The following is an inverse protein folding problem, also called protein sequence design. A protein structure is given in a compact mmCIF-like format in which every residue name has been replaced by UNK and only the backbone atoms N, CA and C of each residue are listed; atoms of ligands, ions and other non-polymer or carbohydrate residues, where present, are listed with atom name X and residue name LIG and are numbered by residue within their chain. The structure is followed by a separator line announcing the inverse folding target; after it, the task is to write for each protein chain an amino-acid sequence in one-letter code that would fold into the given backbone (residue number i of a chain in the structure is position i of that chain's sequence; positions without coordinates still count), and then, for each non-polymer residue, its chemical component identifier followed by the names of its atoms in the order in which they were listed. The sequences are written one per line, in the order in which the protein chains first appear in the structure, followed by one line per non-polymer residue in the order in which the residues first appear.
data_IF_973011921886
#
_entry.id   IF_973011921886
#
_cell.length_a   1.000
_cell.length_b   1.000
_cell.length_c   1.000
_cell.angle_alpha   90.00
_cell.angle_beta   90.00
_cell.angle_gamma   90.00
#
_symmetry.space_group_name_H-M   'P 1'
#
loop_
_entity.id
_entity.type
_entity.pdbx_description
1 polymer ?
#
# COMPACT_ATOMS: atom_id res chain seq x y z
N UNK A 1 3.78 3.82 9.29
CA UNK A 1 3.25 4.50 8.47
C UNK A 1 4.48 5.21 7.77
N UNK A 2 5.38 4.83 6.73
CA UNK A 2 6.68 6.38 6.68
C UNK A 2 6.02 6.46 5.53
N UNK A 3 5.55 8.51 5.34
CA UNK A 3 5.52 8.73 4.10
C UNK A 3 3.29 9.04 4.85
N UNK A 4 3.44 10.47 4.56
CA UNK A 4 1.69 11.33 4.78
C UNK A 4 1.33 11.74 3.71
N UNK A 5 1.88 10.46 2.51
CA UNK A 5 0.93 11.12 0.66
C UNK A 5 -0.37 10.57 0.81
N UNK A 6 -1.23 10.12 -0.10
CA UNK A 6 -2.23 9.45 -0.35
C UNK A 6 -2.06 8.26 0.31
N UNK A 7 -1.64 7.72 -0.05
CA UNK A 7 -1.38 6.04 0.18
C UNK A 7 -0.60 5.74 2.19
N UNK A 8 0.36 6.64 2.02
CA UNK A 8 0.39 6.35 3.69
C UNK A 8 -0.70 6.90 4.51
N UNK A 9 -1.61 7.72 3.88
CA UNK A 9 -2.97 8.57 5.33
C UNK A 9 -4.09 7.06 4.71
N UNK A 10 -3.89 6.42 3.76
CA UNK A 10 -4.93 5.60 3.83
C UNK A 10 -5.12 4.52 4.32
N UNK A 11 -3.46 3.82 4.32
CA UNK A 11 -2.98 2.55 4.82
C UNK A 11 -3.09 3.07 6.58
N UNK A 12 -2.70 4.35 6.96
CA UNK A 12 -2.82 4.27 8.11
C UNK A 12 -4.24 3.81 8.69
N UNK A 13 -5.22 4.38 7.97
CA UNK A 13 -6.74 3.86 8.15
C UNK A 13 -6.84 2.33 8.12
N UNK A 14 -6.09 1.69 6.96
CA UNK A 14 -6.62 0.38 7.04
C UNK A 14 -6.19 -0.26 8.42
N UNK A 15 -5.03 0.15 9.06
CA UNK A 15 -4.43 -0.59 10.22
C UNK A 15 -4.53 -0.17 11.56
N UNK A 16 -5.24 1.10 11.34
CA UNK A 16 -5.90 1.58 12.68
C UNK A 16 -7.42 0.76 12.57
N UNK A 17 -8.21 1.14 11.76
CA UNK A 17 -9.08 -0.41 11.53
C UNK A 17 -9.11 -1.53 11.55
N UNK A 18 -8.09 -2.10 11.37
CA UNK A 18 -7.17 -3.56 12.11
C UNK A 18 -6.99 -3.85 13.41
N UNK A 19 -7.43 -2.73 14.13
CA UNK A 19 -7.02 -2.59 15.81
C UNK A 19 -5.61 -2.17 16.17
N UNK A 20 -4.65 -1.98 15.18
CA UNK A 20 -3.17 -1.72 15.28
C UNK A 20 -3.08 -0.10 15.85
N UNK A 21 -2.40 -0.15 17.01
CA UNK A 21 -2.09 1.04 17.33
C UNK A 21 -0.49 1.73 16.05
N UNK A 22 -1.19 2.74 15.67
CA UNK A 22 -0.73 3.53 13.99
C UNK A 22 -0.02 5.08 14.16
N UNK A 23 1.22 4.39 13.75
CA UNK A 23 1.99 6.27 13.94
C UNK A 23 1.99 6.33 12.31
N UNK A 24 1.78 7.49 12.27
CA UNK A 24 1.72 8.04 10.37
C UNK A 24 2.92 8.98 10.80
N UNK A 25 4.21 8.85 10.38
CA UNK A 25 5.42 9.75 10.51
C UNK A 25 5.36 10.37 9.35
N UNK A 26 5.74 11.74 9.22
CA UNK A 26 6.35 12.34 7.56
C UNK A 26 7.37 13.30 8.15
N UNK A 27 8.43 13.59 7.71
CA UNK A 27 9.25 14.79 7.44
C UNK A 27 8.97 15.92 8.00
N UNK A 28 7.73 16.56 7.61
CA UNK A 28 7.17 17.81 7.88
C UNK A 28 5.45 17.76 8.30
N UNK A 29 5.52 18.65 9.09
CA UNK A 29 4.18 19.27 9.57
C UNK A 29 3.31 19.38 8.60
N UNK A 30 3.76 20.58 7.65
CA UNK A 30 2.65 20.48 6.36
C UNK A 30 2.17 18.95 5.58
N UNK A 31 3.12 17.86 5.47
CA UNK A 31 2.85 16.89 4.73
C UNK A 31 1.66 16.52 5.75
N UNK A 32 1.91 15.96 7.60
CA UNK A 32 0.81 15.40 8.42
C UNK A 32 -0.23 16.01 8.43
N UNK A 33 -0.49 17.53 8.19
CA UNK A 33 -1.55 18.51 7.95
C UNK A 33 -2.83 17.92 7.20
N UNK A 34 -2.00 18.34 5.50
CA UNK A 34 -2.72 17.75 4.55
C UNK A 34 -3.02 15.93 4.74
N UNK A 35 -2.37 14.96 5.53
CA UNK A 35 -2.36 13.43 5.23
C UNK A 35 -4.31 13.83 6.89
N UNK A 36 -4.05 14.50 7.45
CA UNK A 36 -4.78 14.95 8.65
C UNK A 36 -6.72 15.18 7.86
N UNK A 37 -6.40 15.86 7.07
CA UNK A 37 -7.49 16.62 6.28
C UNK A 37 -8.18 15.59 4.98
N UNK A 38 -7.12 14.61 4.27
CA UNK A 38 -7.25 13.46 3.28
C UNK A 38 -7.96 12.37 4.24
N UNK A 39 -7.91 11.72 5.72
CA UNK A 39 -8.05 10.86 6.46
C UNK A 39 -9.61 11.21 6.81
N UNK A 40 -9.65 12.76 6.93
CA UNK A 40 -11.15 13.13 7.47
C UNK A 40 -11.75 12.74 6.21
N UNK A 41 -11.78 13.66 4.94
CA UNK A 41 -12.47 13.01 4.05
C UNK A 41 -12.91 11.81 3.84
N UNK A 42 -12.17 10.99 3.71
CA UNK A 42 -12.01 9.05 3.49
C UNK A 42 -13.31 8.82 4.55
N UNK A 43 -12.92 8.86 5.95
CA UNK A 43 -14.08 8.10 7.14
C UNK A 43 -15.01 9.01 6.85
N UNK A 44 -15.58 10.54 6.30
CA UNK A 44 -16.48 11.20 5.99
C UNK A 44 -17.47 10.37 5.04
N UNK A 45 -16.27 10.07 3.87
CA UNK A 45 -17.51 8.94 3.04
C UNK A 45 -17.65 7.18 3.00
N UNK A 46 -16.55 7.10 4.07
CA UNK A 46 -17.01 5.77 4.25
C UNK A 46 -18.27 5.74 5.37
N UNK A 47 -18.82 6.72 6.43
CA UNK A 47 -19.78 7.25 6.82
C UNK A 47 -20.93 6.73 6.19
N UNK A 48 -20.71 8.26 5.40
CA UNK A 48 -22.05 8.29 4.36
C UNK A 48 -22.53 7.09 3.50
N UNK A 49 -21.73 6.56 3.19
CA UNK A 49 -21.72 5.33 2.35
C UNK A 49 -22.26 3.86 3.06
N UNK A 50 -22.37 4.55 4.49
CA UNK A 50 -22.54 2.94 5.59
C UNK A 50 -21.52 1.95 5.56
N UNK A 51 -20.57 2.04 5.19
CA UNK A 51 -19.44 1.00 5.20
C UNK A 51 -19.22 0.98 6.40
N UNK A 52 -18.81 2.25 7.42
CA UNK A 52 -18.55 1.84 9.12
C UNK A 52 -19.46 2.96 9.43
N UNK A 53 -19.55 2.81 11.21
CA UNK A 53 -20.14 3.78 11.67
C UNK A 53 -19.66 4.64 12.03
N UNK A 54 -19.99 6.48 12.37
CA UNK A 54 -19.67 7.14 13.36
C UNK A 54 -18.77 7.04 14.25
N UNK A 55 -18.94 5.98 15.06
CA UNK A 55 -18.21 5.64 16.11
C UNK A 55 -16.76 4.83 15.49
N UNK A 56 -17.06 4.36 14.92
CA UNK A 56 -15.80 3.36 14.32
C UNK A 56 -14.61 4.70 13.24
N UNK A 57 -15.38 5.47 13.00
CA UNK A 57 -14.42 6.68 12.14
C UNK A 57 -13.78 7.47 13.56
N UNK A 58 -14.40 7.58 14.08
CA UNK A 58 -14.14 8.88 15.43
C UNK A 58 -12.40 7.94 16.35
N UNK A 59 -13.08 6.56 16.28
CA UNK A 59 -12.11 5.76 16.63
C UNK A 59 -11.06 5.30 15.98
N UNK A 60 -10.79 5.01 14.83
CA UNK A 60 -9.39 5.07 13.76
C UNK A 60 -9.08 6.84 13.50
N UNK A 61 -10.20 7.58 13.57
CA UNK A 61 -9.03 9.31 13.57
C UNK A 61 -8.41 9.17 14.63
N UNK A 62 -8.70 8.85 16.22
CA UNK A 62 -8.11 9.34 17.49
C UNK A 62 -6.64 8.08 17.28
N UNK A 63 -6.87 6.87 16.69
CA UNK A 63 -5.80 5.87 16.98
C UNK A 63 -4.57 6.35 16.21
N UNK A 64 -4.64 6.96 15.37
CA UNK A 64 -3.10 7.56 14.79
C UNK A 64 -2.92 8.38 14.87
N UNK A 65 -1.86 8.36 15.34
CA UNK A 65 -0.78 9.17 16.11
C UNK A 65 0.28 9.78 14.45
N UNK A 66 -0.31 10.99 14.50
CA UNK A 66 0.71 11.63 13.58
C UNK A 66 2.14 12.41 14.00
N UNK A 67 3.34 12.19 13.61
CA UNK A 67 4.69 12.71 14.09
C UNK A 67 5.38 13.10 12.78
N UNK A 68 6.69 13.65 13.44
CA UNK A 68 7.48 13.92 12.98
C UNK A 68 8.75 13.29 13.67
N UNK A 69 8.60 13.03 14.68
CA UNK A 69 9.75 12.36 15.02
C UNK A 69 10.63 10.83 15.13
N UNK A 70 11.28 10.54 15.00
CA UNK A 70 12.14 9.45 14.38
C UNK A 70 11.96 7.84 15.73
N UNK A 71 11.62 8.64 16.84
CA UNK A 71 11.49 7.71 18.15
C UNK A 71 10.24 6.68 17.57
N UNK A 72 9.43 6.86 16.74
CA UNK A 72 8.42 6.13 16.35
C UNK A 72 8.55 5.09 16.11
N UNK A 73 9.54 4.75 15.50
CA UNK A 73 10.52 3.55 14.76
C UNK A 73 10.61 2.38 15.73
N UNK A 74 11.25 3.00 17.19
CA UNK A 74 12.18 2.11 17.47
C UNK A 74 11.27 1.10 18.35
N UNK A 75 10.47 1.08 18.06
CA UNK A 75 9.37 0.01 19.44
C UNK A 75 8.24 -0.51 18.14
N UNK A 76 8.25 -0.19 17.02
CA UNK A 76 7.54 -0.48 15.56
C UNK A 76 7.57 -1.86 14.97
N UNK A 77 6.72 -2.71 15.36
CA UNK A 77 6.53 -4.09 15.23
C UNK A 77 7.14 -4.44 13.59
N UNK A 78 6.16 -3.46 12.52
CA UNK A 78 6.12 -3.19 11.48
C UNK A 78 6.35 -2.15 11.21
N UNK A 79 7.26 -1.55 9.75
CA UNK A 79 7.40 -0.33 9.29
C UNK A 79 7.07 -0.47 8.09
N UNK A 80 6.16 0.40 7.46
CA UNK A 80 5.07 0.29 6.12
C UNK A 80 5.98 1.51 5.30
N UNK A 81 6.97 1.88 4.73
CA UNK A 81 7.47 2.75 3.78
C UNK A 81 6.32 3.12 2.41
N UNK A 82 5.72 4.20 2.80
CA UNK A 82 5.22 4.88 1.20
C UNK A 82 5.52 6.38 1.08
N UNK A 83 6.73 6.35 0.90
CA UNK A 83 7.39 7.89 0.74
C UNK A 83 7.22 7.27 -1.21
N UNK A 84 8.19 8.91 -1.38
CA UNK A 84 7.84 9.27 -3.10
C UNK A 84 9.03 7.84 -3.94
N UNK A 85 8.28 7.43 -4.91
CA UNK A 85 8.66 6.29 -5.74
C UNK A 85 10.02 6.62 -6.68
N UNK A 86 11.02 6.82 -5.81
CA UNK A 86 12.51 7.21 -6.26
C UNK A 86 13.39 6.20 -5.41
N UNK A 87 14.30 5.40 -6.14
CA UNK A 87 15.08 4.42 -5.82
C UNK A 87 16.04 4.86 -4.60
N UNK A 88 16.92 5.91 -5.00
CA UNK A 88 18.01 6.63 -4.04
C UNK A 88 16.94 7.25 -2.64
N UNK A 89 16.08 7.60 -2.86
CA UNK A 89 15.41 8.18 -1.88
C UNK A 89 15.36 7.16 -0.88
N UNK A 90 14.23 5.91 -1.25
CA UNK A 90 13.91 4.76 -0.29
C UNK A 90 14.74 3.98 0.24
N UNK A 91 16.57 3.67 -1.00
CA UNK A 91 17.61 3.39 0.05
C UNK A 91 17.94 4.17 1.35
N UNK A 92 18.00 5.73 1.01
CA UNK A 92 18.34 6.58 1.75
C UNK A 92 17.35 6.49 3.28
N UNK A 93 16.52 5.98 2.82
CA UNK A 93 15.38 6.02 4.42
C UNK A 93 15.75 4.59 4.79
N UNK A 94 16.15 3.51 4.01
CA UNK A 94 16.19 2.04 4.52
C UNK A 94 17.26 1.95 5.28
N UNK A 95 18.82 3.04 4.72
CA UNK A 95 20.07 2.68 5.33
C UNK A 95 19.98 3.32 6.59
N UNK A 96 18.93 4.58 6.76
CA UNK A 96 18.43 5.29 8.27
C UNK A 96 17.83 4.37 8.76
N UNK A 97 16.82 4.03 8.46
CA UNK A 97 15.68 3.29 9.92
C UNK A 97 15.58 2.18 9.98
N UNK A 98 16.59 1.72 8.84
CA UNK A 98 16.13 0.13 9.49
C UNK A 98 17.14 -0.35 10.67
N UNK A 99 18.09 0.60 10.73
CA UNK A 99 19.00 0.54 11.69
C UNK A 99 18.42 0.98 13.28
N UNK A 100 17.47 1.72 13.15
CA UNK A 100 16.73 1.96 14.74
C UNK A 100 15.68 1.24 14.90
N UNK A 101 14.80 0.76 13.69
CA UNK A 101 14.01 0.04 14.03
C UNK A 101 14.32 -1.54 14.89
N UNK A 102 13.39 -2.31 15.67
CA UNK A 102 13.88 -3.26 16.47
C UNK A 102 14.15 -4.50 15.72
N UNK A 103 15.09 -5.35 15.82
CA UNK A 103 15.52 -6.34 15.04
C UNK A 103 14.57 -7.47 14.18
N UNK A 104 13.57 -7.76 15.37
CA UNK A 104 12.29 -8.39 14.97
C UNK A 104 11.49 -8.24 14.09
N UNK A 105 11.35 -6.46 13.99
CA UNK A 105 10.47 -6.21 13.26
C UNK A 105 10.50 -6.59 11.76
N UNK A 106 9.03 -6.19 11.23
CA UNK A 106 9.17 -6.69 9.51
C UNK A 106 8.92 -5.24 9.02
N UNK A 107 9.66 -5.20 7.67
CA UNK A 107 10.25 -3.94 7.39
C UNK A 107 9.52 -4.20 5.68
N UNK A 108 8.66 -3.00 5.15
CA UNK A 108 7.73 -3.35 3.96
C UNK A 108 8.07 -1.83 3.63
N UNK A 109 7.70 -2.01 1.68
CA UNK A 109 7.79 -1.04 1.22
C UNK A 109 6.77 -1.17 0.61
N UNK A 110 5.99 0.21 0.11
CA UNK A 110 4.74 0.23 -1.00
C UNK A 110 5.03 0.66 -2.23
N UNK A 111 6.17 0.16 -2.71
CA UNK A 111 6.33 0.60 -4.10
C UNK A 111 5.76 0.08 -5.08
N UNK A 112 5.44 0.67 -6.03
CA UNK A 112 4.54 0.25 -7.12
C UNK A 112 5.34 -0.26 -8.60
N UNK A 113 6.74 -0.37 -8.43
CA UNK A 113 7.54 -0.73 -9.64
C UNK A 113 8.72 -0.81 -9.39
N UNK A 114 9.63 -0.36 -8.41
CA UNK A 114 10.90 -0.44 -8.18
C UNK A 114 10.96 -1.53 -7.24
N UNK A 115 12.32 -2.63 -7.56
CA UNK A 115 12.53 -3.79 -7.19
C UNK A 115 12.98 -3.99 -6.39
N UNK A 116 12.25 -5.49 -5.14
CA UNK A 116 12.22 -4.90 -3.78
C UNK A 116 13.49 -5.25 -3.43
N UNK A 117 14.02 -6.31 -4.18
CA UNK A 117 15.79 -6.84 -3.99
C UNK A 117 16.78 -5.35 -4.32
N UNK A 118 16.34 -4.29 -5.34
CA UNK A 118 17.32 -2.69 -5.24
C UNK A 118 17.32 -2.17 -4.24
N UNK A 119 15.72 -2.20 -3.72
CA UNK A 119 15.80 -1.51 -2.13
C UNK A 119 16.25 -2.02 -1.05
N UNK A 120 16.44 -2.99 -0.87
CA UNK A 120 17.46 -4.04 -0.16
C UNK A 120 18.49 -4.34 0.27
N UNK A 121 19.57 -3.66 -0.87
CA UNK A 121 20.46 -3.24 -0.66
C UNK A 121 21.20 -2.41 0.93
N UNK A 122 20.26 -1.61 0.83
CA UNK A 122 20.14 -0.24 1.96
C UNK A 122 19.71 -0.85 3.45
N UNK A 123 19.09 -1.67 3.17
CA UNK A 123 18.10 -2.47 4.66
C UNK A 123 19.39 -3.11 5.33
N UNK A 124 19.40 -2.94 6.62
CA UNK A 124 20.66 -3.67 7.32
C UNK A 124 19.49 -4.82 7.99
N UNK A 125 19.63 -6.34 7.70
CA UNK A 125 19.10 -7.44 7.83
C UNK A 125 18.02 -7.92 6.74
N UNK A 126 18.47 -7.47 5.46
CA UNK A 126 17.12 -8.00 4.53
C UNK A 126 16.30 -8.71 4.23
N UNK A 127 16.74 -9.95 4.99
CA UNK A 127 15.72 -10.87 5.56
C UNK A 127 14.16 -10.69 6.11
N UNK A 128 14.26 -9.72 6.71
CA UNK A 128 13.15 -9.38 7.29
C UNK A 128 12.37 -8.10 6.29
N UNK A 129 12.78 -7.79 5.15
CA UNK A 129 12.26 -6.97 4.45
C UNK A 129 11.21 -7.51 3.14
N UNK A 130 10.32 -7.12 2.76
CA UNK A 130 9.41 -7.31 1.76
C UNK A 130 8.61 -7.00 1.20
N UNK A 131 7.94 -6.67 0.13
CA UNK A 131 6.90 -5.41 -0.91
C UNK A 131 5.94 -6.01 -0.63
N UNK A 132 5.28 -4.71 0.29
CA UNK A 132 3.91 -4.43 0.63
C UNK A 132 3.10 -3.53 -0.80
N UNK A 133 2.56 -3.91 -1.87
CA UNK A 133 1.76 -3.50 -2.69
C UNK A 133 0.67 -3.30 -2.66
N UNK A 134 -0.15 -2.22 -2.37
CA UNK A 134 -1.32 -1.73 -2.21
C UNK A 134 -1.98 -1.20 -3.33
N UNK A 135 -3.13 -1.44 -4.02
CA UNK A 135 -3.67 -0.93 -4.76
C UNK A 135 -4.51 0.54 -3.85
N UNK A 136 -4.63 1.70 -4.59
CA UNK A 136 -5.40 2.80 -4.55
C UNK A 136 -6.93 2.74 -5.08
N UNK A 137 -7.57 3.33 -4.12
CA UNK A 137 -7.52 3.48 -2.76
C UNK A 137 -7.65 1.98 -1.98
N UNK A 138 -6.53 1.82 -1.00
CA UNK A 138 -6.17 0.43 0.04
C UNK A 138 -7.43 0.18 0.93
N UNK A 139 -8.14 1.53 1.38
CA UNK A 139 -9.34 1.10 2.71
C UNK A 139 -10.20 0.55 1.90
N UNK A 140 -10.40 0.57 0.30
CA UNK A 140 -11.97 0.33 -0.45
C UNK A 140 -11.54 -0.97 -1.19
N UNK A 141 -10.01 -1.58 -1.85
CA UNK A 141 -9.58 -2.62 -2.10
C UNK A 141 -8.98 -3.67 -1.36
N UNK A 142 -9.73 -4.52 -1.54
CA UNK A 142 -8.74 -6.11 -0.44
C UNK A 142 -7.83 -6.35 -0.71
N UNK A 143 -7.02 -6.23 -2.33
CA UNK A 143 -5.78 -6.76 -2.42
C UNK A 143 -4.52 -6.20 -1.91
N UNK A 144 -4.04 -6.62 -1.46
CA UNK A 144 -2.12 -6.56 -1.42
C UNK A 144 -1.09 -7.47 -2.07
N UNK A 145 -0.25 -7.28 -3.12
CA UNK A 145 0.67 -8.21 -3.17
C UNK A 145 1.35 -7.87 -2.32
N UNK A 146 2.13 -9.44 -2.20
CA UNK A 146 3.38 -9.37 -1.12
C UNK A 146 4.47 -10.19 -2.29
N UNK A 147 5.59 -8.67 -2.17
CA UNK A 147 6.41 -9.31 -3.09
C UNK A 147 7.71 -9.53 -2.90
N UNK A 148 8.16 -11.05 -3.25
CA UNK A 148 9.51 -11.63 -2.37
C UNK A 148 10.65 -11.17 -2.60
N UNK A 149 11.75 -10.38 -2.14
CA UNK A 149 12.41 -10.38 -2.73
C UNK A 149 13.73 -11.34 -2.41
N UNK A 150 14.93 -11.29 -3.27
CA UNK A 150 16.19 -11.85 -3.35
C UNK A 150 16.40 -12.67 -1.62
N UNK A 151 16.61 -11.90 -0.92
CA UNK A 151 17.08 -11.96 0.39
C UNK A 151 15.66 -12.25 1.84
N UNK A 152 14.75 -12.20 1.13
CA UNK A 152 13.37 -12.12 1.85
C UNK A 152 13.24 -13.44 2.52
N UNK A 153 13.10 -13.48 3.69
CA UNK A 153 12.78 -14.92 4.58
C UNK A 153 11.40 -15.38 4.32
N UNK A 154 11.29 -16.72 3.70
CA UNK A 154 10.13 -17.49 4.53
C UNK A 154 9.00 -16.59 5.65
N UNK A 155 9.86 -17.15 6.87
CA UNK A 155 8.99 -16.42 7.93
C UNK A 155 8.49 -14.63 7.50
N UNK A 156 9.13 -14.01 7.11
CA UNK A 156 8.70 -12.84 6.82
C UNK A 156 7.73 -12.88 5.67
N UNK A 157 7.33 -13.69 4.99
CA UNK A 157 6.28 -13.93 3.85
C UNK A 157 5.24 -14.15 4.81
N UNK A 158 5.56 -15.30 5.46
CA UNK A 158 4.31 -15.96 6.05
C UNK A 158 4.12 -15.18 7.63
N UNK A 159 4.74 -14.10 7.98
CA UNK A 159 4.21 -13.28 9.16
C UNK A 159 3.47 -11.89 8.34
N UNK A 160 3.90 -11.54 7.19
CA UNK A 160 3.28 -10.71 6.17
C UNK A 160 1.76 -11.15 6.02
N UNK A 161 1.62 -12.19 5.44
CA UNK A 161 0.56 -12.72 4.80
C UNK A 161 -0.67 -12.63 5.96
N UNK A 162 0.01 -13.40 7.18
CA UNK A 162 -1.34 -13.56 8.21
C UNK A 162 -1.64 -12.03 8.73
N UNK A 163 -0.66 -10.88 8.71
CA UNK A 163 -1.40 -9.64 9.25
C UNK A 163 -1.96 -8.94 7.98
N UNK A 164 -1.74 -9.69 6.80
CA UNK A 164 -2.29 -8.36 5.66
C UNK A 164 -4.11 -9.50 5.56
N UNK A 165 -4.33 -10.86 6.17
CA UNK A 165 -5.49 -11.27 6.24
C UNK A 165 -6.08 -10.69 7.59
N UNK A 166 -5.41 -10.67 8.94
CA UNK A 166 -6.05 -9.89 9.94
C UNK A 166 -6.73 -8.66 9.64
N UNK A 167 -5.84 -8.13 8.79
CA UNK A 167 -6.81 -6.80 8.21
C UNK A 167 -7.68 -6.57 7.41
N UNK A 168 -8.33 -7.68 7.34
CA UNK A 168 -9.60 -7.76 6.41
C UNK A 168 -9.40 -8.03 4.80
N UNK A 169 -7.81 -8.38 4.47
CA UNK A 169 -7.55 -8.07 3.25
C UNK A 169 -7.12 -9.49 2.49
N UNK A 170 -7.11 -9.26 1.20
CA UNK A 170 -6.63 -10.58 -0.02
C UNK A 170 -5.30 -10.48 -0.13
N UNK A 171 -3.97 -11.36 0.94
CA UNK A 171 -2.95 -11.20 0.45
C UNK A 171 -3.06 -12.25 -1.24
N UNK A 172 -1.59 -11.49 -1.88
CA UNK A 172 -0.93 -12.77 -2.83
C UNK A 172 0.27 -12.35 -3.05
N UNK A 173 1.13 -13.49 -2.67
CA UNK A 173 2.37 -13.63 -3.02
C UNK A 173 2.75 -13.51 -4.01
N UNK A 174 3.88 -12.82 -4.61
CA UNK A 174 4.62 -12.69 -5.77
C UNK A 174 6.05 -12.09 -5.77
N UNK A 175 6.60 -12.95 -6.55
CA UNK A 175 8.07 -12.53 -7.19
C UNK A 175 8.22 -11.35 -7.67
N UNK A 176 9.66 -10.82 -7.06
CA UNK A 176 10.22 -9.22 -7.54
C UNK A 176 10.66 -9.66 -8.88
N UNK A 177 9.14 -9.10 -9.59
CA UNK A 177 9.43 -8.79 -11.22
C UNK A 177 8.97 -7.48 -11.27
N UNK A 178 9.24 -6.94 -12.87
CA UNK A 178 8.99 -5.82 -13.24
C UNK A 178 7.51 -6.00 -13.08
N UNK A 179 6.82 -4.68 -12.46
CA UNK A 179 5.35 -4.39 -12.59
C UNK A 179 4.23 -5.37 -11.51
N UNK A 180 5.08 -6.37 -11.25
CA UNK A 180 4.08 -7.08 -10.39
C UNK A 180 3.38 -8.18 -11.04
N UNK A 181 1.89 -8.56 -10.46
CA UNK A 181 1.08 -9.08 -11.49
C UNK A 181 0.29 -8.18 -11.95
N UNK A 182 -0.50 -7.27 -10.51
CA UNK A 182 -1.69 -6.33 -10.88
C UNK A 182 -1.30 -5.41 -12.46
N UNK A 183 -0.28 -4.60 -11.93
CA UNK A 183 0.33 -3.82 -13.09
C UNK A 183 0.50 -4.22 -14.48
N UNK A 184 1.11 -5.32 -14.57
CA UNK A 184 1.11 -6.11 -15.63
C UNK A 184 -0.12 -6.65 -16.59
N UNK A 185 -0.89 -6.67 -16.13
CA UNK A 185 -2.48 -6.96 -16.38
C UNK A 185 -3.09 -5.96 -16.54
N UNK A 186 -3.05 -4.66 -15.87
CA UNK A 186 -3.81 -3.25 -15.96
C UNK A 186 -2.98 -2.78 -17.64
N UNK A 187 -1.80 -3.23 -17.44
CA UNK A 187 -1.12 -2.48 -18.43
C UNK A 187 -1.39 -3.17 -20.22
N UNK A 188 -1.66 -4.37 -19.49
CA UNK A 188 -1.64 -5.28 -20.81
C UNK A 188 -2.94 -5.25 -21.35
N UNK A 189 -4.05 -4.84 -20.24
CA UNK A 189 -5.35 -4.75 -21.17
C UNK A 189 -5.76 -2.83 -21.25
N UNK A 190 -4.66 -2.17 -20.94
CA UNK A 190 -4.62 -0.63 -21.12
C UNK A 190 -3.98 -0.92 -23.02
N UNK A 191 -3.07 -1.57 -22.87
CA UNK A 191 -2.41 -1.88 -24.45
C UNK A 191 -3.36 -2.22 -25.72
N UNK A 192 -4.25 -3.34 -24.96
CA UNK A 192 -5.00 -3.76 -25.64
C UNK A 192 -6.42 -2.50 -26.42
N UNK A 193 -6.42 -2.27 -25.24
CA UNK A 193 -7.38 -0.84 -25.45
C UNK A 193 -7.26 0.47 -26.26
N UNK A 194 -6.27 0.72 -26.22
CA UNK A 194 -5.57 1.74 -27.04
C UNK A 194 -5.83 1.52 -28.04
N UNK A 195 -5.24 0.13 -28.39
CA UNK A 195 -4.77 -0.86 -29.73
C UNK A 195 -6.52 -0.63 -30.71
N UNK A 196 -7.45 -1.14 -30.03
CA UNK A 196 -8.72 -1.22 -30.61
C UNK A 196 -9.19 0.09 -31.18
N UNK A 197 -8.96 1.12 -30.17
CA UNK A 197 -9.22 2.90 -30.57
C UNK A 197 -8.28 3.04 -31.92
N UNK A 198 -7.33 2.92 -31.61
CA UNK A 198 -6.52 3.07 -32.93
C UNK A 198 -6.79 2.27 -34.31
N UNK A 199 -7.31 1.03 -34.49
CA UNK A 199 -7.42 0.47 -35.53
C UNK A 199 -8.80 1.26 -35.87
N UNK A 200 -9.83 1.84 -35.16
CA UNK A 200 -11.43 2.60 -35.31
C UNK A 200 -12.43 1.18 -34.94
N UNK A 201 -12.01 -0.04 -34.31
CA UNK A 201 -13.05 -0.32 -33.88
C UNK A 201 -13.79 -0.97 -32.96
N UNK A 202 -13.69 0.52 -32.44
CA UNK A 202 -14.85 1.01 -31.42
C UNK A 202 -13.86 2.75 -30.76
N UNK A 203 -14.72 3.41 -30.32
CA UNK A 203 -14.61 4.83 -29.63
C UNK A 203 -14.13 4.48 -28.28
N UNK A 204 -13.08 5.35 -27.82
CA UNK A 204 -12.71 5.69 -26.44
C UNK A 204 -13.45 5.30 -25.32
N UNK A 205 -15.12 6.11 -25.23
CA UNK A 205 -16.17 5.76 -24.44
C UNK A 205 -16.89 4.44 -24.70
N UNK A 206 -16.62 3.92 -26.12
CA UNK A 206 -16.99 2.32 -25.88
C UNK A 206 -16.29 1.33 -25.27
N UNK A 207 -15.09 1.64 -25.16
CA UNK A 207 -14.21 0.50 -24.30
C UNK A 207 -14.18 0.61 -23.27
N UNK A 208 -14.33 2.20 -22.68
CA UNK A 208 -14.78 2.63 -21.70
C UNK A 208 -16.13 1.88 -21.07
N UNK A 209 -17.13 2.09 -21.60
CA UNK A 209 -18.47 0.97 -21.46
C UNK A 209 -18.38 -0.12 -21.67
N UNK A 210 -17.73 -0.83 -22.08
CA UNK A 210 -17.58 -2.32 -22.09
C UNK A 210 -16.63 -2.68 -21.07
N UNK A 211 -15.58 -2.13 -20.80
CA UNK A 211 -14.70 -2.11 -19.69
C UNK A 211 -15.70 -2.19 -17.97
N UNK A 212 -16.53 -1.04 -18.07
CA UNK A 212 -17.18 -0.90 -16.65
C UNK A 212 -18.52 -2.05 -16.71
N UNK A 213 -18.91 -2.07 -18.23
CA UNK A 213 -20.50 -2.54 -17.78
C UNK A 213 -19.92 -4.08 -18.28
N UNK A 214 -19.39 -4.54 -18.54
CA UNK A 214 -19.03 -5.81 -19.06
C UNK A 214 -17.71 -6.48 -18.37
N UNK A 215 -16.51 -6.41 -18.60
CA UNK A 215 -15.42 -6.94 -18.06
C UNK A 215 -15.27 -7.04 -16.55
N UNK A 216 -15.43 -5.60 -16.01
CA UNK A 216 -15.42 -5.05 -14.38
C UNK A 216 -16.20 -6.08 -13.76
N UNK A 217 -17.47 -6.02 -14.11
CA UNK A 217 -18.38 -6.45 -13.33
C UNK A 217 -18.55 -8.37 -13.01
N UNK A 218 -17.76 -8.42 -14.68
CA UNK A 218 -17.87 -10.12 -14.69
C UNK A 218 -16.58 -10.94 -13.83
N UNK A 219 -15.59 -10.01 -14.34
CA UNK A 219 -14.04 -10.49 -13.34
C UNK A 219 -14.48 -10.35 -11.33
N UNK A 220 -15.66 -9.23 -11.08
CA UNK A 220 -15.48 -9.15 -9.79
C UNK A 220 -16.41 -10.65 -9.54
N UNK A 221 -16.91 -10.92 -10.13
CA UNK A 221 -18.05 -12.27 -9.93
C UNK A 221 -17.48 -13.72 -10.31
N UNK A 222 -16.25 -13.27 -11.84
CA UNK A 222 -16.22 -14.88 -12.28
C UNK A 222 -15.08 -15.10 -12.22
N UNK A 223 -14.32 -14.03 -12.12
CA UNK A 223 -12.60 -14.24 -11.95
C UNK A 223 -11.74 -13.87 -13.07
#
# INVERSE_FOLDING_TARGET
LAGAGTMGASLAQVYALGGWETYLYNRSQKGLDRAKELIKINESVLVRENIISPEISERIISEIVLTTENTCFADADLVVESIVEDLDAKRAFWAEKSGIVRRDAILATNTSGLHITDIAEAVINPSRFVGQHWLNPPHLLPLCEIIVGKETAQDTVDKMHKIIVELGKSPVVVKDINGFVINRLQFAILREALHIVETGAATLEDVDTVMKAGLGLRYAALG
#
